data_IF_830240344562
#
_entry.id   IF_830240344562
#
_cell.length_a   1.000
_cell.length_b   1.000
_cell.length_c   1.000
_cell.angle_alpha   90.00
_cell.angle_beta   90.00
_cell.angle_gamma   90.00
#
_symmetry.space_group_name_H-M   'P 1'
#
loop_
_entity.id
_entity.type
_entity.pdbx_description
1 polymer ?
#
# COMPACT_ATOMS: atom_id res chain seq x y z
N UNK A 1 -9.64 -5.84 47.74
CA UNK A 1 -10.67 -6.90 47.58
C UNK A 1 -11.29 -6.90 46.19
N UNK A 2 -12.06 -5.44 46.08
CA UNK A 2 -12.85 -4.45 44.87
C UNK A 2 -11.93 -3.96 43.73
N UNK A 3 -10.56 -4.16 43.93
CA UNK A 3 -9.55 -3.31 42.92
C UNK A 3 -9.30 -4.81 42.42
N UNK A 4 -9.03 -5.70 43.26
CA UNK A 4 -8.18 -7.22 42.35
C UNK A 4 -9.38 -7.74 41.37
N UNK A 5 -10.48 -7.46 42.31
CA UNK A 5 -12.39 -7.85 41.06
C UNK A 5 -12.16 -7.14 39.72
N UNK A 6 -12.07 -6.04 39.79
CA UNK A 6 -11.81 -4.58 38.73
C UNK A 6 -11.03 -5.68 37.41
N UNK A 7 -9.15 -5.60 38.04
CA UNK A 7 -8.67 -5.78 36.83
C UNK A 7 -8.36 -7.84 36.21
N UNK A 8 -9.01 -7.98 37.14
CA UNK A 8 -9.76 -9.71 37.05
C UNK A 8 -10.98 -9.80 35.65
N UNK A 9 -11.68 -8.59 35.57
CA UNK A 9 -13.02 -8.58 34.89
C UNK A 9 -12.26 -8.25 33.70
N UNK A 10 -11.37 -7.13 33.28
CA UNK A 10 -10.51 -6.21 32.57
C UNK A 10 -9.83 -7.62 31.56
N UNK A 11 -9.37 -7.96 32.21
CA UNK A 11 -8.66 -8.82 31.87
C UNK A 11 -9.11 -10.01 30.51
N UNK A 12 -10.17 -10.28 31.48
CA UNK A 12 -11.29 -11.32 30.81
C UNK A 12 -12.03 -10.71 29.39
N UNK A 13 -12.10 -9.32 29.95
CA UNK A 13 -12.55 -8.44 28.36
C UNK A 13 -11.62 -8.47 27.37
N UNK A 14 -10.10 -8.21 27.50
CA UNK A 14 -9.43 -8.06 26.78
C UNK A 14 -8.90 -9.70 25.84
N UNK A 15 -8.96 -10.81 27.29
CA UNK A 15 -8.41 -11.51 26.15
C UNK A 15 -10.18 -12.28 25.56
N UNK A 16 -11.08 -12.20 25.71
CA UNK A 16 -12.24 -12.43 25.18
C UNK A 16 -11.97 -11.81 23.59
N UNK A 17 -11.83 -9.97 23.98
CA UNK A 17 -11.49 -9.63 22.50
C UNK A 17 -10.40 -9.98 21.45
N UNK A 18 -9.35 -10.56 22.26
CA UNK A 18 -8.32 -10.83 21.78
C UNK A 18 -8.53 -12.25 20.62
N UNK A 19 -9.54 -13.19 21.32
CA UNK A 19 -9.85 -14.24 20.86
C UNK A 19 -11.21 -14.21 19.61
N UNK A 20 -11.76 -12.82 19.91
CA UNK A 20 -12.80 -12.61 19.02
C UNK A 20 -12.00 -12.33 17.93
N UNK A 21 -11.19 -11.46 17.84
CA UNK A 21 -9.69 -10.81 16.88
C UNK A 21 -9.07 -11.92 16.32
N UNK A 22 -8.54 -12.70 16.94
CA UNK A 22 -7.62 -14.20 16.48
C UNK A 22 -8.51 -14.87 15.69
N UNK A 23 -10.03 -15.21 16.00
CA UNK A 23 -10.49 -15.53 14.74
C UNK A 23 -11.23 -15.36 13.71
N UNK A 24 -11.46 -13.38 13.54
CA UNK A 24 -11.40 -12.96 12.24
C UNK A 24 -9.94 -13.13 11.42
N UNK A 25 -8.51 -13.05 12.31
CA UNK A 25 -7.12 -12.97 11.03
C UNK A 25 -7.19 -14.16 10.91
N UNK A 26 -7.73 -15.19 11.46
CA UNK A 26 -7.33 -16.60 11.44
C UNK A 26 -7.99 -17.36 9.90
N UNK A 27 -8.93 -16.30 9.52
CA UNK A 27 -10.21 -16.67 8.62
C UNK A 27 -9.47 -16.25 6.92
N UNK A 28 -8.15 -15.43 6.91
CA UNK A 28 -7.21 -14.75 6.05
C UNK A 28 -6.23 -15.53 5.71
N UNK A 29 -5.51 -16.23 6.65
CA UNK A 29 -4.59 -17.06 6.50
C UNK A 29 -4.30 -17.35 5.14
N UNK A 30 -5.48 -17.97 4.73
CA UNK A 30 -5.45 -18.51 3.18
C UNK A 30 -5.93 -17.88 2.04
N UNK A 31 -5.84 -16.42 2.42
CA UNK A 31 -6.25 -15.92 1.44
C UNK A 31 -5.34 -14.53 0.87
N UNK A 32 -3.99 -14.07 1.59
CA UNK A 32 -3.06 -13.28 1.56
C UNK A 32 -1.99 -13.44 -0.14
N UNK A 33 -2.05 -15.09 -0.31
CA UNK A 33 -1.40 -15.19 -1.47
C UNK A 33 -1.58 -14.70 -2.52
N UNK A 34 -2.77 -13.95 -2.68
CA UNK A 34 -3.07 -13.49 -4.18
C UNK A 34 -2.95 -11.99 -4.15
N UNK A 35 -3.33 -11.10 -3.44
CA UNK A 35 -2.95 -9.95 -2.81
C UNK A 35 -1.92 -9.00 -3.37
N UNK A 36 -0.66 -9.96 -3.38
CA UNK A 36 0.93 -9.49 -3.99
C UNK A 36 1.16 -9.33 -5.33
N UNK A 37 0.27 -9.60 -5.95
CA UNK A 37 0.66 -9.82 -7.55
C UNK A 37 0.63 -7.96 -8.29
N UNK A 38 1.62 -8.25 -8.84
CA UNK A 38 2.07 -7.12 -9.34
C UNK A 38 1.37 -6.38 -10.50
N UNK A 39 0.85 -5.30 -10.16
CA UNK A 39 -0.35 -4.00 -10.33
C UNK A 39 0.19 -3.31 -10.77
N UNK A 40 0.13 -3.17 -11.76
CA UNK A 40 0.80 -1.51 -12.68
C UNK A 40 0.14 0.21 -11.78
N UNK A 41 -1.34 -0.14 -12.07
CA UNK A 41 -1.95 1.24 -10.99
C UNK A 41 -1.65 1.38 -9.97
N UNK A 42 -1.35 0.50 -8.93
CA UNK A 42 -0.47 0.94 -7.99
C UNK A 42 0.65 1.19 -7.46
N UNK A 43 1.37 0.68 -8.80
CA UNK A 43 3.13 0.94 -9.00
C UNK A 43 2.78 2.52 -9.38
N UNK A 44 1.99 3.13 -10.19
CA UNK A 44 1.54 4.18 -10.67
C UNK A 44 1.24 5.22 -10.11
N UNK A 45 0.48 5.00 -8.24
CA UNK A 45 0.09 5.63 -6.81
C UNK A 45 -1.44 5.53 -7.93
N UNK A 46 -2.50 5.12 -8.81
CA UNK A 46 -3.35 5.63 -9.07
C UNK A 46 -4.51 5.73 -8.50
N UNK A 47 -4.93 5.05 -7.15
CA UNK A 47 -5.34 4.98 -6.34
C UNK A 47 -6.02 6.51 -5.67
N UNK A 48 -5.09 7.66 -5.89
CA UNK A 48 -5.71 8.67 -5.11
C UNK A 48 -5.85 9.37 -5.46
N UNK A 49 -6.10 9.22 -7.08
CA UNK A 49 -6.29 10.17 -8.39
C UNK A 49 -7.64 9.98 -8.91
N UNK A 50 -8.89 10.96 -8.81
CA UNK A 50 -10.06 10.92 -9.53
C UNK A 50 -9.89 10.76 -10.76
N UNK A 51 -9.28 11.76 -11.11
CA UNK A 51 -8.88 12.01 -12.73
C UNK A 51 -8.22 10.68 -13.75
N UNK A 52 -7.83 9.96 -12.94
CA UNK A 52 -6.93 8.76 -13.48
C UNK A 52 -8.13 7.20 -13.48
N UNK A 53 -8.75 7.35 -13.08
CA UNK A 53 -10.10 6.71 -12.64
C UNK A 53 -10.56 7.01 -14.20
N UNK A 54 -11.21 8.49 -13.65
CA UNK A 54 -11.96 8.81 -14.58
C UNK A 54 -11.51 8.68 -16.08
N UNK A 55 -10.25 8.49 -16.26
CA UNK A 55 -9.45 7.95 -17.92
C UNK A 55 -9.83 6.81 -18.47
N UNK A 56 -9.43 5.85 -17.17
CA UNK A 56 -9.30 4.65 -17.33
C UNK A 56 -11.03 4.22 -17.90
N UNK A 57 -11.76 4.93 -17.32
CA UNK A 57 -13.63 4.20 -17.13
C UNK A 57 -13.79 4.78 -18.83
N UNK A 58 -13.49 5.95 -18.94
CA UNK A 58 -13.69 6.89 -19.91
C UNK A 58 -13.18 5.68 -21.10
N UNK A 59 -11.84 5.60 -20.86
CA UNK A 59 -11.28 4.21 -22.21
C UNK A 59 -12.11 3.27 -22.60
N UNK A 60 -12.50 2.46 -21.91
CA UNK A 60 -13.40 1.51 -21.64
C UNK A 60 -14.51 1.83 -22.32
N UNK A 61 -15.07 2.69 -21.48
CA UNK A 61 -17.11 2.80 -22.13
C UNK A 61 -16.60 4.11 -24.15
N UNK A 62 -15.27 3.78 -24.17
CA UNK A 62 -15.37 4.57 -25.59
C UNK A 62 -15.24 3.78 -26.55
N UNK A 63 -16.73 3.35 -27.59
CA UNK A 63 -16.35 2.52 -28.95
C UNK A 63 -15.21 2.44 -29.87
N UNK A 64 -14.35 4.16 -29.70
CA UNK A 64 -13.27 4.18 -30.25
C UNK A 64 -12.20 4.11 -29.54
N UNK A 65 -12.23 3.51 -28.31
CA UNK A 65 -11.17 3.30 -27.39
C UNK A 65 -10.22 2.30 -27.85
N UNK A 66 -8.74 2.64 -27.71
CA UNK A 66 -7.82 1.24 -28.15
C UNK A 66 -7.77 -0.16 -27.62
N UNK A 67 -8.68 -0.36 -26.94
CA UNK A 67 -9.47 -1.77 -26.58
C UNK A 67 -9.59 -2.50 -27.79
N UNK A 68 -10.54 -1.77 -28.78
CA UNK A 68 -10.16 -2.75 -30.20
C UNK A 68 -11.99 -3.51 -29.79
N UNK A 69 -12.53 -3.21 -29.00
CA UNK A 69 -14.12 -4.36 -28.62
C UNK A 69 -15.09 -3.05 -29.19
N UNK A 70 -15.20 -2.18 -29.67
CA UNK A 70 -16.11 -1.63 -30.38
C UNK A 70 -17.08 -1.04 -29.23
N UNK A 71 -18.55 -0.75 -29.39
CA UNK A 71 -19.47 -0.88 -28.26
C UNK A 71 -19.59 -1.60 -27.52
N UNK A 72 -19.06 -2.67 -27.18
CA UNK A 72 -19.31 -3.91 -26.19
C UNK A 72 -19.23 -3.93 -24.69
N UNK A 73 -17.91 -2.49 -24.43
CA UNK A 73 -17.87 -2.22 -23.35
C UNK A 73 -18.80 -1.67 -22.45
N UNK A 74 -19.24 -0.40 -23.15
CA UNK A 74 -20.27 0.00 -23.09
C UNK A 74 -21.76 -0.18 -23.15
N UNK A 75 -22.19 -1.30 -24.03
CA UNK A 75 -23.38 -1.74 -23.85
C UNK A 75 -23.28 -2.99 -22.50
N UNK A 76 -22.36 -3.45 -22.38
CA UNK A 76 -22.22 -4.00 -20.90
C UNK A 76 -22.44 -2.98 -19.33
N UNK A 77 -21.99 -1.26 -19.41
CA UNK A 77 -22.68 -0.60 -18.81
C UNK A 77 -23.78 -0.58 -18.84
N UNK A 78 -24.00 0.44 -19.48
CA UNK A 78 -25.28 0.36 -19.78
C UNK A 78 -26.40 -0.75 -18.98
N UNK A 79 -26.56 -1.90 -19.63
CA UNK A 79 -27.05 -2.81 -18.86
C UNK A 79 -27.11 -3.28 -17.72
N UNK A 80 -26.32 -2.70 -16.93
CA UNK A 80 -25.90 -2.80 -15.40
C UNK A 80 -27.67 -2.42 -15.03
N UNK A 81 -27.83 -3.07 -14.01
CA UNK A 81 -29.28 -3.59 -13.30
C UNK A 81 -29.83 -2.18 -12.93
N UNK A 82 -29.04 -1.46 -12.19
CA UNK A 82 -29.38 -0.40 -11.79
C UNK A 82 -29.18 0.87 -12.75
N UNK A 83 -28.54 1.05 -13.45
CA UNK A 83 -28.02 1.88 -14.56
C UNK A 83 -29.35 1.54 -15.48
N UNK A 84 -29.72 0.62 -16.25
CA UNK A 84 -30.67 -0.10 -16.84
C UNK A 84 -31.98 0.55 -16.79
N UNK A 85 -32.56 0.35 -15.25
CA UNK A 85 -33.72 0.62 -14.70
C UNK A 85 -34.06 2.14 -14.64
N UNK A 86 -32.90 2.83 -14.33
CA UNK A 86 -32.86 4.44 -14.33
C UNK A 86 -32.92 4.99 -15.57
N UNK A 87 -32.28 4.59 -16.72
CA UNK A 87 -32.21 4.19 -18.26
C UNK A 87 -33.54 4.88 -18.95
N UNK A 88 -34.75 3.44 -18.42
CA UNK A 88 -35.84 3.28 -18.72
C UNK A 88 -36.33 4.20 -18.30
N UNK A 89 -36.66 4.68 -16.84
CA UNK A 89 -37.10 5.92 -16.32
C UNK A 89 -36.95 6.87 -17.29
N UNK A 90 -35.68 7.81 -17.52
CA UNK A 90 -35.43 8.84 -17.95
C UNK A 90 -36.26 8.49 -19.45
N UNK A 91 -36.22 7.29 -20.06
CA UNK A 91 -36.89 7.41 -21.22
C UNK A 91 -36.18 7.41 -22.45
N UNK A 92 -35.44 6.54 -22.07
CA UNK A 92 -33.90 6.62 -22.81
C UNK A 92 -33.86 5.36 -23.94
N UNK A 93 -33.56 5.36 -24.86
CA UNK A 93 -34.35 3.87 -25.83
C UNK A 93 -33.85 2.84 -25.40
N UNK A 94 -34.91 1.94 -25.83
CA UNK A 94 -34.96 0.67 -24.96
C UNK A 94 -33.97 -0.11 -25.69
N UNK A 95 -32.98 -1.31 -25.07
CA UNK A 95 -31.57 -2.13 -26.07
C UNK A 95 -33.45 -3.78 -25.83
N UNK A 96 -33.76 -3.57 -27.15
CA UNK A 96 -34.84 -5.08 -27.63
C UNK A 96 -33.65 -6.11 -27.40
N UNK A 97 -32.61 -6.28 -27.64
CA UNK A 97 -31.70 -7.41 -27.70
C UNK A 97 -31.19 -7.66 -29.13
N UNK A 98 -32.06 -6.99 -30.08
CA UNK A 98 -31.73 -7.06 -31.12
C UNK A 98 -31.31 -6.16 -32.33
N UNK A 99 -32.33 -4.95 -31.98
CA UNK A 99 -31.85 -3.71 -32.49
C UNK A 99 -32.10 -2.25 -31.59
N UNK A 100 -31.56 -2.68 -30.54
CA UNK A 100 -32.42 -1.21 -29.49
C UNK A 100 -30.51 -0.53 -29.53
N UNK A 101 -29.78 -0.77 -29.30
CA UNK A 101 -28.27 -0.36 -29.15
C UNK A 101 -27.32 -0.58 -30.16
N UNK A 102 -27.79 -0.89 -31.81
CA UNK A 102 -27.07 -1.54 -32.60
C UNK A 102 -25.89 -0.44 -33.05
N UNK A 103 -26.25 0.90 -32.88
CA UNK A 103 -25.20 2.42 -32.98
C UNK A 103 -24.66 2.74 -32.02
N UNK A 104 -24.51 2.41 -31.01
CA UNK A 104 -24.12 2.64 -29.67
C UNK A 104 -22.00 2.89 -30.10
N UNK A 105 -22.04 2.58 -31.08
CA UNK A 105 -20.17 2.37 -31.65
C UNK A 105 -20.32 4.09 -32.69
N UNK A 106 -21.50 4.69 -32.58
CA UNK A 106 -21.66 6.18 -33.01
C UNK A 106 -21.83 6.86 -31.66
N UNK A 107 -21.33 6.34 -30.40
CA UNK A 107 -21.12 7.62 -29.15
C UNK A 107 -20.22 8.08 -28.85
N UNK A 108 -20.11 9.01 -28.67
CA UNK A 108 -18.53 9.91 -28.56
C UNK A 108 -18.63 10.05 -27.10
N UNK A 109 -17.36 9.83 -26.44
CA UNK A 109 -17.02 9.60 -24.91
C UNK A 109 -16.05 10.85 -24.90
N UNK A 110 -16.16 12.10 -23.82
CA UNK A 110 -16.06 13.15 -23.37
C UNK A 110 -15.21 12.88 -22.19
N UNK A 111 -13.80 13.47 -21.71
CA UNK A 111 -13.63 13.34 -20.82
C UNK A 111 -13.45 14.50 -19.91
N UNK A 112 -13.29 15.12 -19.00
CA UNK A 112 -13.38 16.19 -18.72
C UNK A 112 -14.06 17.39 -19.24
N UNK A 113 -15.53 17.03 -19.68
CA UNK A 113 -15.54 18.00 -20.86
C UNK A 113 -16.20 19.52 -20.21
N UNK A 114 -15.95 20.92 -20.84
CA UNK A 114 -16.06 21.90 -19.79
C UNK A 114 -17.49 22.34 -21.16
N UNK A 115 -17.68 22.43 -19.76
CA UNK A 115 -19.53 23.75 -20.28
C UNK A 115 -19.26 25.08 -19.42
N UNK A 116 -20.13 26.30 -19.91
CA UNK A 116 -20.09 27.26 -19.31
C UNK A 116 -20.21 27.17 -17.66
N UNK A 117 -20.90 26.70 -17.54
CA UNK A 117 -21.44 25.92 -16.13
C UNK A 117 -20.40 25.09 -15.34
N UNK A 118 -19.38 24.71 -15.73
CA UNK A 118 -18.72 23.64 -14.72
C UNK A 118 -17.92 22.78 -16.24
N UNK A 119 -17.42 21.81 -15.30
CA UNK A 119 -16.18 20.38 -15.92
C UNK A 119 -17.00 19.35 -15.63
N UNK A 120 -17.40 18.47 -16.26
CA UNK A 120 -17.79 17.11 -15.70
C UNK A 120 -16.82 16.18 -16.10
N UNK A 121 -17.07 14.82 -15.52
CA UNK A 121 -15.51 13.88 -15.12
C UNK A 121 -15.54 13.53 -16.96
N UNK A 122 -17.23 12.74 -17.16
CA UNK A 122 -17.11 11.89 -18.29
C UNK A 122 -18.83 12.20 -18.97
N UNK A 123 -18.56 12.44 -20.27
CA UNK A 123 -19.99 12.73 -21.12
C UNK A 123 -20.22 11.45 -22.55
N UNK A 124 -21.09 11.32 -22.16
CA UNK A 124 -21.55 10.29 -23.48
C UNK A 124 -22.00 10.70 -24.59
N UNK A 125 -22.34 10.81 -25.32
CA UNK A 125 -23.33 11.41 -26.49
C UNK A 125 -23.89 10.75 -27.23
N UNK A 126 -25.19 10.59 -27.42
CA UNK A 126 -25.70 9.41 -28.37
C UNK A 126 -26.73 9.93 -28.52
N UNK A 127 -27.02 10.09 -30.13
CA UNK A 127 -28.64 10.19 -30.89
C UNK A 127 -29.13 11.05 -29.77
N UNK A 128 -29.13 12.57 -29.29
CA UNK A 128 -29.79 13.64 -28.64
C UNK A 128 -29.58 13.48 -26.83
N UNK A 129 -29.24 12.22 -26.22
CA UNK A 129 -28.59 12.41 -25.47
C UNK A 129 -27.93 12.42 -24.85
N UNK A 130 -27.45 12.94 -22.97
CA UNK A 130 -26.13 12.86 -22.99
C UNK A 130 -25.75 12.46 -21.41
N UNK A 131 -25.12 11.28 -21.54
CA UNK A 131 -25.05 10.80 -20.51
C UNK A 131 -23.84 10.98 -19.48
N UNK A 132 -24.13 12.04 -18.41
CA UNK A 132 -22.82 12.93 -17.41
C UNK A 132 -22.52 11.73 -16.65
N UNK A 133 -21.45 11.36 -15.97
CA UNK A 133 -21.19 10.74 -15.29
C UNK A 133 -20.20 11.67 -14.32
N UNK A 134 -20.42 11.83 -13.11
CA UNK A 134 -19.44 12.82 -12.30
C UNK A 134 -18.85 12.01 -11.08
N UNK A 135 -17.63 11.94 -10.85
CA UNK A 135 -16.75 10.76 -10.28
C UNK A 135 -16.37 11.37 -8.83
N UNK A 136 -16.79 10.91 -7.70
CA UNK A 136 -15.64 11.23 -6.75
C UNK A 136 -15.42 9.97 -5.93
N UNK A 137 -14.37 10.27 -5.45
CA UNK A 137 -13.25 9.15 -4.57
C UNK A 137 -13.19 10.02 -3.74
N UNK A 138 -12.47 11.27 -3.28
CA UNK A 138 -12.27 11.29 -2.30
C UNK A 138 -12.22 12.94 -2.75
N UNK A 139 -12.76 13.81 -3.46
CA UNK A 139 -13.10 15.43 -3.67
C UNK A 139 -14.34 15.38 -2.88
N UNK A 140 -14.97 16.56 -2.14
CA UNK A 140 -15.78 17.15 -2.29
C UNK A 140 -16.60 17.39 -2.86
N UNK A 141 -18.61 17.74 -2.63
CA UNK A 141 -19.02 18.61 -3.91
C UNK A 141 -18.65 19.49 -3.98
N UNK A 142 -19.49 20.23 -5.25
CA UNK A 142 -19.43 21.50 -5.26
C UNK A 142 -20.67 21.90 -5.21
N UNK A 143 -21.05 23.69 -5.29
CA UNK A 143 -22.88 23.88 -5.09
C UNK A 143 -23.42 23.72 -6.60
N UNK A 144 -24.90 23.17 -6.33
CA UNK A 144 -25.59 22.77 -7.84
C UNK A 144 -24.46 22.08 -8.52
N UNK A 145 -23.93 21.60 -8.31
CA UNK A 145 -22.54 20.87 -9.20
C UNK A 145 -23.60 19.91 -10.28
N UNK A 146 -24.14 19.00 -9.97
CA UNK A 146 -25.13 17.82 -10.98
C UNK A 146 -26.34 18.95 -11.62
N UNK A 147 -26.92 19.65 -10.87
CA UNK A 147 -28.27 20.80 -11.04
C UNK A 147 -27.13 21.53 -12.94
N UNK A 148 -26.01 22.35 -12.16
CA UNK A 148 -25.71 22.74 -13.13
C UNK A 148 -25.59 22.04 -15.09
N UNK A 149 -24.71 20.77 -14.78
CA UNK A 149 -24.49 19.71 -15.97
C UNK A 149 -25.62 19.32 -16.03
N UNK A 150 -26.60 19.36 -15.75
CA UNK A 150 -28.08 19.00 -16.21
C UNK A 150 -28.49 20.01 -16.95
N UNK A 151 -28.70 21.55 -16.45
CA UNK A 151 -29.11 22.63 -17.25
C UNK A 151 -28.10 22.57 -18.47
N UNK A 152 -26.62 22.45 -18.65
CA UNK A 152 -25.56 22.79 -19.70
C UNK A 152 -25.77 22.12 -20.87
N UNK A 153 -25.98 20.57 -20.55
CA UNK A 153 -26.69 19.53 -21.69
C UNK A 153 -28.04 19.91 -22.41
N UNK A 154 -29.22 20.29 -21.27
CA UNK A 154 -30.32 20.91 -21.85
C UNK A 154 -29.85 22.04 -22.93
N UNK A 155 -29.06 23.04 -22.32
CA UNK A 155 -28.43 23.90 -23.58
C UNK A 155 -28.19 23.47 -25.15
N UNK A 156 -27.59 22.02 -25.26
CA UNK A 156 -26.70 21.67 -26.06
C UNK A 156 -28.17 20.97 -27.06
N UNK A 157 -29.87 21.07 -26.36
CA UNK A 157 -30.22 20.26 -27.05
C UNK A 157 -30.75 18.90 -26.85
N UNK A 158 -29.46 18.16 -25.92
CA UNK A 158 -29.87 16.87 -25.60
C UNK A 158 -30.43 16.55 -24.00
N UNK A 159 -30.88 16.05 -23.95
CA UNK A 159 -32.23 15.12 -22.64
C UNK A 159 -30.00 14.40 -21.69
N UNK A 160 -30.53 15.39 -20.65
CA UNK A 160 -29.51 14.58 -19.64
C UNK A 160 -29.56 13.56 -19.03
N UNK A 161 -28.81 12.63 -18.58
CA UNK A 161 -28.90 11.56 -17.93
C UNK A 161 -27.82 12.01 -16.81
N UNK A 162 -28.35 11.69 -15.47
CA UNK A 162 -26.89 12.37 -14.39
C UNK A 162 -26.58 10.84 -13.86
N UNK A 163 -25.12 10.57 -13.48
CA UNK A 163 -24.76 9.47 -12.80
C UNK A 163 -23.97 9.99 -11.78
N UNK A 164 -24.14 9.91 -10.84
CA UNK A 164 -22.82 9.94 -8.99
C UNK A 164 -22.52 8.80 -8.78
N UNK A 165 -20.73 8.78 -9.22
CA UNK A 165 -20.32 7.93 -9.28
C UNK A 165 -19.27 7.82 -8.06
N UNK A 166 -19.67 6.92 -6.85
CA UNK A 166 -19.12 7.15 -5.71
C UNK A 166 -18.22 5.94 -5.21
N UNK A 167 -17.33 5.77 -4.09
CA UNK A 167 -16.55 4.43 -4.04
C UNK A 167 -17.75 3.27 -3.39
N UNK A 168 -18.60 3.66 -2.57
CA UNK A 168 -19.77 2.74 -1.91
C UNK A 168 -21.21 3.05 -2.44
N UNK A 169 -21.66 4.56 -3.49
CA UNK A 169 -22.95 4.47 -3.80
C UNK A 169 -23.59 5.62 -2.82
N UNK A 170 -23.08 6.48 -2.28
CA UNK A 170 -23.80 7.49 -1.28
C UNK A 170 -24.30 8.44 -2.08
N UNK A 171 -25.47 9.42 -1.97
CA UNK A 171 -25.98 10.13 -2.58
C UNK A 171 -24.71 11.06 -2.73
N UNK A 172 -24.90 11.78 -3.52
CA UNK A 172 -24.55 13.48 -3.45
C UNK A 172 -25.12 14.88 -2.27
N UNK A 173 -23.97 15.84 -1.61
CA UNK A 173 -24.61 16.31 -0.61
C UNK A 173 -25.77 17.39 -1.09
N UNK A 174 -27.11 17.54 -0.41
CA UNK A 174 -28.17 18.13 -1.12
C UNK A 174 -27.88 19.51 -1.95
N UNK A 175 -26.90 20.49 -1.35
CA UNK A 175 -26.22 21.62 -2.09
C UNK A 175 -26.18 21.60 -3.85
N UNK A 176 -25.34 19.80 -3.71
CA UNK A 176 -24.69 19.52 -5.01
C UNK A 176 -25.96 18.93 -5.94
N UNK A 177 -26.45 18.66 -5.56
CA UNK A 177 -27.88 17.90 -6.57
C UNK A 177 -28.24 19.04 -6.77
N UNK A 178 -29.15 20.11 -6.10
CA UNK A 178 -30.05 20.84 -6.53
C UNK A 178 -31.65 19.79 -6.60
N UNK A 179 -32.54 20.33 -7.31
CA UNK A 179 -33.54 19.80 -7.79
C UNK A 179 -33.27 18.99 -9.36
N UNK A 180 -31.55 18.44 -9.55
CA UNK A 180 -32.04 17.26 -10.84
C UNK A 180 -32.49 16.09 -9.85
N UNK A 181 -32.57 15.35 -11.09
CA UNK A 181 -32.86 13.51 -10.56
C UNK A 181 -31.57 13.32 -10.97
N UNK A 182 -31.20 12.36 -10.29
CA UNK A 182 -29.92 11.64 -10.93
C UNK A 182 -29.64 10.07 -10.12
N UNK A 183 -28.82 9.23 -10.18
CA UNK A 183 -28.65 8.06 -9.90
C UNK A 183 -27.33 8.17 -9.62
N UNK A 184 -27.11 7.45 -8.37
CA UNK A 184 -25.94 7.05 -7.48
C UNK A 184 -25.54 5.01 -8.11
N UNK A 185 -24.44 5.09 -8.22
CA UNK A 185 -23.62 4.35 -8.70
C UNK A 185 -22.05 4.22 -7.74
N UNK A 186 -22.06 2.92 -7.81
CA UNK A 186 -20.55 2.84 -7.16
C UNK A 186 -19.61 2.16 -7.66
N UNK A 187 -18.40 1.86 -7.25
CA UNK A 187 -16.92 1.60 -7.54
C UNK A 187 -17.42 0.23 -6.99
N UNK A 188 -17.75 -0.14 -5.54
CA UNK A 188 -18.15 -1.38 -4.96
C UNK A 188 -18.95 -2.80 -5.87
N UNK A 189 -20.06 -2.29 -6.38
CA UNK A 189 -20.59 -2.51 -7.33
C UNK A 189 -20.81 -2.83 -8.71
N UNK A 190 -21.44 -1.48 -9.31
CA UNK A 190 -22.10 -1.45 -10.58
C UNK A 190 -20.47 -0.97 -11.40
N UNK A 191 -19.32 -0.53 -10.78
CA UNK A 191 -18.09 -0.75 -11.64
C UNK A 191 -17.32 -1.96 -11.93
N UNK A 192 -17.34 -2.30 -10.67
CA UNK A 192 -16.71 -3.60 -10.11
C UNK A 192 -17.49 -5.26 -10.89
N UNK A 193 -18.86 -5.12 -11.13
CA UNK A 193 -19.48 -5.85 -11.63
C UNK A 193 -19.45 -5.94 -13.21
N UNK A 194 -19.56 -4.38 -13.60
CA UNK A 194 -19.15 -4.52 -15.09
C UNK A 194 -17.55 -4.51 -15.47
N UNK A 195 -16.44 -4.16 -15.14
CA UNK A 195 -15.33 -5.15 -15.08
C UNK A 195 -15.36 -6.44 -15.45
N UNK A 196 -16.55 -6.97 -14.14
CA UNK A 196 -16.46 -8.54 -14.32
C UNK A 196 -16.92 -8.83 -15.82
N UNK A 197 -18.17 -8.46 -16.24
CA UNK A 197 -18.56 -8.46 -16.98
C UNK A 197 -17.79 -8.16 -18.63
N UNK A 198 -16.75 -7.24 -18.63
CA UNK A 198 -16.23 -7.41 -19.28
C UNK A 198 -14.85 -8.17 -19.66
N UNK A 199 -14.72 -9.18 -18.52
CA UNK A 199 -13.29 -9.86 -18.84
C UNK A 199 -14.11 -10.92 -18.98
N UNK A 200 -15.42 -11.27 -18.69
CA UNK A 200 -16.07 -12.43 -19.31
C UNK A 200 -16.28 -12.52 -20.58
N UNK A 201 -16.89 -11.36 -21.24
CA UNK A 201 -16.92 -11.57 -22.67
C UNK A 201 -15.77 -11.62 -23.29
N UNK A 202 -14.44 -11.30 -22.59
CA UNK A 202 -13.14 -11.15 -23.38
C UNK A 202 -12.78 -12.75 -23.75
N UNK A 203 -13.22 -13.31 -22.30
CA UNK A 203 -12.76 -14.78 -21.92
C UNK A 203 -13.47 -16.07 -23.37
N UNK A 204 -15.03 -15.39 -22.77
CA UNK A 204 -15.95 -16.16 -24.34
C UNK A 204 -15.35 -15.85 -25.70
N UNK A 205 -14.90 -14.74 -25.95
CA UNK A 205 -14.31 -14.85 -27.23
C UNK A 205 -13.16 -15.47 -27.70
N UNK A 206 -12.40 -15.44 -26.85
CA UNK A 206 -10.86 -15.92 -26.64
C UNK A 206 -11.23 -17.50 -27.10
N UNK A 207 -12.29 -18.28 -26.45
CA UNK A 207 -12.26 -19.61 -26.82
C UNK A 207 -12.74 -20.21 -28.41
N UNK A 208 -13.14 -18.89 -29.17
CA UNK A 208 -13.37 -18.93 -30.47
C UNK A 208 -12.13 -19.36 -31.58
N UNK A 209 -11.15 -19.16 -31.16
CA UNK A 209 -9.69 -19.56 -32.08
C UNK A 209 -9.58 -18.98 -33.15
N UNK A 210 -10.48 -17.56 -33.90
CA UNK A 210 -9.38 -17.07 -35.02
C UNK A 210 -10.09 -15.31 -34.83
N UNK A 211 -10.02 -15.06 -33.26
CA UNK A 211 -10.22 -13.26 -32.84
C UNK A 211 -8.60 -12.68 -32.28
N UNK A 212 -8.87 -11.81 -32.17
CA UNK A 212 -7.10 -10.88 -31.93
C UNK A 212 -6.95 -11.58 -30.70
N UNK A 213 -6.06 -11.49 -30.22
CA UNK A 213 -5.52 -11.26 -28.93
C UNK A 213 -5.72 -10.27 -28.14
N UNK A 214 -7.00 -10.30 -27.32
CA UNK A 214 -7.12 -8.98 -26.39
C UNK A 214 -6.72 -9.22 -25.10
N UNK A 215 -5.62 -10.24 -24.79
CA UNK A 215 -4.73 -11.03 -23.42
C UNK A 215 -4.83 -9.61 -22.76
N UNK A 216 -3.76 -8.08 -23.99
CA UNK A 216 -3.56 -7.57 -23.04
C UNK A 216 -4.64 -6.64 -22.27
N UNK A 217 -5.82 -6.01 -23.10
CA UNK A 217 -6.99 -5.58 -22.26
C UNK A 217 -7.43 -6.47 -21.42
N UNK A 218 -7.72 -7.73 -21.14
CA UNK A 218 -8.09 -8.08 -20.04
C UNK A 218 -7.34 -8.46 -18.87
N UNK A 219 -5.81 -8.37 -19.44
CA UNK A 219 -5.25 -8.13 -17.59
C UNK A 219 -4.88 -6.70 -17.00
N UNK A 220 -5.21 -5.46 -17.84
CA UNK A 220 -5.58 -4.57 -17.90
C UNK A 220 -6.93 -4.41 -16.66
N UNK A 221 -7.44 -5.16 -17.40
CA UNK A 221 -9.32 -4.95 -16.84
C UNK A 221 -9.24 -5.82 -15.23
N UNK A 222 -8.46 -7.08 -15.45
CA UNK A 222 -8.09 -7.61 -14.18
C UNK A 222 -7.09 -7.19 -12.96
N UNK A 223 -5.94 -6.11 -13.78
CA UNK A 223 -5.27 -5.36 -12.43
C UNK A 223 -6.47 -4.07 -12.26
N UNK A 224 -7.28 -3.52 -12.94
CA UNK A 224 -8.01 -2.55 -12.63
C UNK A 224 -9.00 -2.99 -11.57
N UNK A 225 -9.68 -4.22 -11.74
CA UNK A 225 -11.07 -4.89 -10.47
C UNK A 225 -10.22 -5.25 -9.31
N UNK A 226 -8.77 -5.58 -9.57
CA UNK A 226 -8.06 -5.24 -8.29
C UNK A 226 -8.02 -3.94 -7.50
N UNK A 227 -7.88 -2.90 -7.91
CA UNK A 227 -7.83 -1.71 -7.86
C UNK A 227 -8.88 -1.35 -7.41
N UNK A 228 -10.12 -1.78 -8.01
CA UNK A 228 -11.30 -0.81 -7.43
C UNK A 228 -12.15 -1.50 -6.27
N UNK A 229 -11.39 -3.27 -6.26
CA UNK A 229 -11.92 -3.56 -5.07
C UNK A 229 -11.05 -3.55 -3.47
N UNK A 230 -9.98 -3.09 -3.67
CA UNK A 230 -9.31 -1.88 -2.96
C UNK A 230 -9.89 -0.71 -2.40
N UNK A 231 -9.82 -0.14 -3.02
CA UNK A 231 -10.39 1.53 -3.07
C UNK A 231 -11.46 1.78 -2.30
N UNK A 232 -12.83 0.84 -3.02
CA UNK A 232 -14.13 0.39 -2.99
C UNK A 232 -14.42 -0.17 -0.91
N UNK A 233 -13.40 -0.72 -0.46
CA UNK A 233 -13.35 -1.49 0.42
C UNK A 233 -13.81 -2.90 0.69
N UNK A 234 -13.85 -3.92 -0.88
CA UNK A 234 -14.80 -4.97 -0.88
C UNK A 234 -13.97 -5.85 -0.93
N UNK A 235 -12.61 -5.92 -0.45
CA UNK A 235 -11.18 -6.77 0.12
C UNK A 235 -12.20 -7.37 1.56
N UNK A 236 -11.38 -8.80 1.50
CA UNK A 236 -11.59 -9.42 2.49
C UNK A 236 -11.30 -9.41 3.70
N UNK A 237 -10.15 -8.65 3.69
CA UNK A 237 -9.33 -7.63 4.92
C UNK A 237 -9.73 -6.32 5.15
N UNK A 238 -10.58 -5.54 4.06
CA UNK A 238 -11.56 -4.46 4.78
C UNK A 238 -12.82 -4.86 5.54
N UNK A 239 -13.44 -5.85 4.91
CA UNK A 239 -14.59 -6.17 5.51
C UNK A 239 -14.40 -6.95 7.10
N UNK A 240 -13.16 -7.71 6.68
CA UNK A 240 -12.32 -8.13 8.62
C UNK A 240 -12.12 -6.60 9.49
N UNK A 241 -11.77 -5.77 8.73
CA UNK A 241 -10.85 -4.55 9.62
C UNK A 241 -12.64 -4.03 9.97
N UNK A 242 -13.42 -3.95 9.20
CA UNK A 242 -14.92 -3.00 9.48
C UNK A 242 -15.64 -4.06 10.44
N UNK A 243 -15.84 -5.43 10.27
CA UNK A 243 -15.92 -6.89 11.46
C UNK A 243 -15.38 -6.83 12.67
N UNK A 244 -14.04 -5.94 12.88
CA UNK A 244 -13.10 -5.96 14.42
C UNK A 244 -13.15 -4.82 14.83
N UNK A 245 -13.32 -3.32 13.89
CA UNK A 245 -14.08 -2.20 14.24
C UNK A 245 -15.34 -2.33 14.52
N UNK A 246 -16.36 -2.37 14.13
CA UNK A 246 -17.74 -2.91 14.75
C UNK A 246 -17.59 -3.68 16.32
N UNK A 247 -16.80 -4.96 16.04
CA UNK A 247 -17.08 -5.28 17.47
C UNK A 247 -15.69 -4.66 19.07
N UNK A 248 -14.74 -3.91 18.74
CA UNK A 248 -14.35 -2.59 19.77
C UNK A 248 -15.27 -1.37 20.04
N UNK A 249 -16.22 -1.57 19.05
CA UNK A 249 -17.28 -0.19 19.52
C UNK A 249 -18.38 -0.93 20.16
N UNK A 250 -18.65 -2.32 20.22
CA UNK A 250 -19.73 -3.23 20.69
C UNK A 250 -20.47 -2.62 21.86
N UNK A 251 -19.16 -2.24 22.95
CA UNK A 251 -19.35 -2.10 24.39
C UNK A 251 -18.41 -0.95 25.11
N UNK A 252 -18.77 -0.27 26.26
CA UNK A 252 -17.99 0.56 26.44
C UNK A 252 -16.51 -0.20 27.03
N UNK A 253 -16.93 -1.39 27.38
CA UNK A 253 -15.33 -2.41 28.39
C UNK A 253 -14.86 -2.65 26.98
N UNK A 254 -15.16 -2.81 25.72
CA UNK A 254 -14.59 -3.65 24.28
C UNK A 254 -13.69 -2.16 24.12
N UNK A 255 -14.22 -1.28 23.91
CA UNK A 255 -13.41 0.18 23.83
C UNK A 255 -12.37 0.58 24.65
N UNK A 256 -12.34 0.27 25.85
CA UNK A 256 -11.38 0.60 26.68
C UNK A 256 -10.40 -0.05 27.01
N UNK A 257 -10.76 -1.52 26.17
CA UNK A 257 -9.80 -2.37 26.03
C UNK A 257 -9.06 -2.49 24.92
N UNK A 258 -9.47 -2.45 23.77
CA UNK A 258 -9.17 -1.58 22.59
C UNK A 258 -8.14 -0.17 22.49
N UNK A 259 -8.39 0.35 23.56
CA UNK A 259 -7.62 1.56 23.85
C UNK A 259 -6.30 0.70 24.62
N UNK A 260 -6.80 0.29 25.73
CA UNK A 260 -5.68 -0.51 26.52
C UNK A 260 -4.40 -1.04 25.58
N UNK A 261 -5.02 -1.76 24.44
CA UNK A 261 -4.04 -2.82 23.56
C UNK A 261 -3.20 -2.09 22.51
N UNK A 262 -3.81 -0.94 22.30
CA UNK A 262 -3.48 0.21 21.58
C UNK A 262 -2.32 0.60 22.15
N UNK A 263 -2.34 1.50 23.22
CA UNK A 263 -1.23 1.67 24.56
C UNK A 263 -0.43 1.08 24.85
N UNK A 264 -0.19 -0.24 24.63
CA UNK A 264 0.68 -0.81 25.14
C UNK A 264 1.55 -1.83 23.86
N UNK A 265 1.21 -1.40 22.63
CA UNK A 265 1.66 -2.18 21.46
C UNK A 265 2.93 -1.90 21.07
N UNK A 266 3.53 -0.31 21.44
CA UNK A 266 4.66 -0.30 21.37
C UNK A 266 5.48 -0.99 22.27
N UNK A 267 5.17 -1.10 23.70
CA UNK A 267 5.86 -1.83 24.65
C UNK A 267 6.40 -3.01 24.21
N UNK A 268 4.97 -4.35 24.17
CA UNK A 268 5.12 -5.08 23.29
C UNK A 268 6.19 -5.61 22.06
N UNK A 269 6.11 -4.48 20.85
CA UNK A 269 7.01 -4.48 20.10
C UNK A 269 8.89 -4.20 20.31
N UNK A 270 9.06 -3.21 21.79
CA UNK A 270 10.35 -3.20 22.26
C UNK A 270 10.76 -4.39 23.01
N UNK A 271 9.83 -5.04 23.65
CA UNK A 271 10.00 -6.83 24.07
C UNK A 271 10.38 -7.77 23.15
N UNK A 272 9.57 -7.74 21.69
CA UNK A 272 10.10 -8.59 21.14
C UNK A 272 11.45 -8.39 20.15
N UNK A 273 11.66 -6.94 20.26
CA UNK A 273 12.89 -6.35 19.64
C UNK A 273 14.42 -6.61 20.43
N UNK A 274 13.77 -6.54 21.74
CA UNK A 274 15.05 -7.04 22.59
C UNK A 274 15.33 -8.61 22.85
N UNK A 275 13.98 -9.44 23.08
CA UNK A 275 14.30 -10.86 22.53
C UNK A 275 15.24 -11.27 20.91
N UNK A 276 14.96 -10.41 19.93
CA UNK A 276 16.19 -10.47 18.72
C UNK A 276 17.52 -10.29 19.36
N UNK A 277 17.29 -8.96 19.95
CA UNK A 277 18.86 -8.52 20.12
C UNK A 277 19.81 -9.75 21.52
N UNK A 278 18.58 -10.49 22.30
CA UNK A 278 19.59 -10.67 23.04
C UNK A 278 19.81 -12.81 22.14
N UNK A 279 18.63 -13.08 21.37
CA UNK A 279 19.04 -14.16 20.42
C UNK A 279 20.72 -13.69 19.47
N UNK A 280 20.79 -12.58 18.84
CA UNK A 280 21.61 -12.19 18.06
C UNK A 280 22.85 -11.87 19.11
N UNK A 281 22.67 -11.38 20.32
CA UNK A 281 24.28 -12.28 20.67
C UNK A 281 24.83 -13.16 20.93
N UNK A 282 23.74 -14.38 21.19
CA UNK A 282 24.57 -15.43 21.25
C UNK A 282 24.50 -15.81 19.90
N UNK A 283 24.17 -15.53 18.65
CA UNK A 283 24.59 -15.56 17.69
C UNK A 283 25.95 -15.17 17.07
N UNK A 284 26.45 -14.42 17.85
CA UNK A 284 27.38 -13.18 17.48
C UNK A 284 29.07 -14.00 18.29
N UNK A 285 28.70 -14.65 19.64
CA UNK A 285 29.73 -15.27 20.79
C UNK A 285 30.10 -16.07 19.92
N UNK A 286 28.85 -17.10 19.32
CA UNK A 286 29.77 -18.23 19.03
C UNK A 286 30.45 -18.59 17.55
N UNK A 287 30.35 -17.14 16.90
CA UNK A 287 31.26 -16.51 15.61
C UNK A 287 32.80 -16.00 16.28
N UNK A 288 33.80 -16.65 15.98
CA UNK A 288 35.29 -15.87 16.19
C UNK A 288 35.65 -14.80 15.79
N UNK A 289 35.42 -14.19 14.61
CA UNK A 289 35.14 -12.86 13.99
C UNK A 289 34.99 -11.70 15.15
N UNK A 290 33.53 -12.12 15.90
CA UNK A 290 33.35 -11.57 16.61
C UNK A 290 34.01 -11.22 17.83
N UNK A 291 35.08 -11.94 18.22
CA UNK A 291 35.84 -11.87 19.82
C UNK A 291 36.34 -10.70 19.91
N UNK A 292 35.76 -10.13 21.23
CA UNK A 292 36.43 -8.82 21.61
C UNK A 292 35.38 -7.47 21.01
N UNK A 293 34.09 -7.75 20.16
CA UNK A 293 33.33 -7.31 19.87
C UNK A 293 32.26 -7.22 20.71
N UNK A 294 31.11 -6.39 21.38
CA UNK A 294 30.06 -6.12 21.83
C UNK A 294 28.87 -5.22 20.85
N UNK A 295 27.50 -6.18 21.31
CA UNK A 295 26.72 -5.61 20.62
C UNK A 295 25.95 -4.64 21.79
N UNK A 296 25.96 -3.55 21.30
CA UNK A 296 24.27 -2.65 22.03
C UNK A 296 23.66 -2.26 21.10
N UNK A 297 22.65 -1.87 21.99
CA UNK A 297 20.93 -1.16 21.06
C UNK A 297 20.71 -0.15 22.05
N UNK A 298 19.54 0.85 21.32
CA UNK A 298 18.76 1.65 21.41
C UNK A 298 17.61 1.42 20.69
N UNK A 299 17.02 0.03 20.72
CA UNK A 299 15.87 -0.39 19.36
C UNK A 299 14.33 -0.40 20.94
N UNK A 300 14.86 -0.06 22.23
CA UNK A 300 13.38 0.06 23.05
C UNK A 300 13.27 1.84 23.25
N UNK A 301 14.33 2.66 23.08
CA UNK A 301 14.62 3.96 22.79
C UNK A 301 13.75 4.46 21.51
N UNK A 302 14.18 4.01 20.31
CA UNK A 302 13.05 4.22 19.12
C UNK A 302 11.79 4.12 19.14
N UNK A 303 11.56 2.59 19.77
CA UNK A 303 9.76 2.63 19.38
C UNK A 303 9.27 3.21 20.92
N UNK A 304 10.10 3.19 22.20
CA UNK A 304 9.21 4.18 22.97
C UNK A 304 9.30 5.51 22.68
N UNK A 305 10.12 6.22 22.48
CA UNK A 305 10.54 7.57 22.32
C UNK A 305 10.46 7.82 20.97
N UNK A 306 9.96 7.28 20.30
CA UNK A 306 9.83 7.67 18.51
C UNK A 306 10.78 8.17 18.11
N UNK A 307 11.83 7.74 18.69
CA UNK A 307 13.25 8.47 17.81
C UNK A 307 13.50 8.23 16.26
N UNK A 308 14.56 9.15 15.57
CA UNK A 308 14.87 8.37 14.53
C UNK A 308 16.61 8.10 14.85
N UNK A 309 16.50 7.42 13.45
CA UNK A 309 18.37 7.73 13.46
C UNK A 309 19.49 7.04 14.47
N UNK A 310 18.51 6.13 14.91
CA UNK A 310 18.83 4.82 16.45
C UNK A 310 18.80 3.78 15.89
N UNK A 311 19.38 2.50 16.35
CA UNK A 311 19.22 1.08 15.78
C UNK A 311 19.97 0.51 16.73
N UNK A 312 21.20 -0.80 16.36
CA UNK A 312 22.17 -1.42 17.11
C UNK A 312 23.17 -1.55 16.58
N UNK A 313 24.24 -1.40 17.31
CA UNK A 313 25.40 -1.63 17.09
C UNK A 313 26.69 -2.40 17.73
N UNK A 314 27.42 -2.63 16.87
CA UNK A 314 28.91 -3.57 17.57
C UNK A 314 29.73 -2.78 17.51
N UNK A 315 30.19 -2.34 18.83
CA UNK A 315 31.65 -1.77 19.39
C UNK A 315 32.71 -2.61 19.56
N UNK A 316 34.16 -2.00 19.17
CA UNK A 316 34.79 -2.96 19.46
C UNK A 316 35.61 -2.89 21.02
N UNK A 317 35.91 -3.89 22.10
CA UNK A 317 36.10 -3.91 23.59
C UNK A 317 36.98 -2.62 23.46
N UNK A 318 38.25 -2.95 22.80
CA UNK A 318 39.90 -2.49 22.94
C UNK A 318 39.83 -1.54 22.41
N UNK A 319 38.92 -0.73 21.68
CA UNK A 319 38.68 0.50 21.07
C UNK A 319 39.73 0.43 19.80
N UNK A 320 40.69 -1.03 19.37
CA UNK A 320 41.71 -0.60 18.55
C UNK A 320 41.24 -0.17 17.16
N UNK A 321 39.90 -0.08 16.35
CA UNK A 321 39.44 0.11 15.42
C UNK A 321 38.86 1.35 15.37
N UNK A 322 39.11 2.16 13.73
CA UNK A 322 38.98 3.40 14.17
C UNK A 322 37.42 3.75 13.50
N UNK A 323 36.42 2.40 13.48
CA UNK A 323 34.61 2.00 12.81
C UNK A 323 34.10 1.44 13.81
N UNK A 324 33.08 1.18 14.25
CA UNK A 324 31.87 0.29 14.97
C UNK A 324 30.86 0.00 13.60
N UNK A 325 30.23 -1.11 13.51
CA UNK A 325 29.09 -1.33 13.06
C UNK A 325 27.97 -0.84 13.17
N UNK A 326 27.32 -0.48 12.59
CA UNK A 326 26.29 0.36 12.62
C UNK A 326 24.78 -0.35 11.70
N UNK A 327 23.58 -0.70 12.91
CA UNK A 327 22.15 -0.91 12.15
C UNK A 327 21.84 0.16 12.50
N UNK A 328 21.17 1.21 11.61
CA UNK A 328 20.48 1.67 11.92
C UNK A 328 19.05 2.31 11.30
N UNK A 329 17.65 2.43 11.99
CA UNK A 329 17.02 2.58 11.86
C UNK A 329 16.32 4.29 10.85
N UNK A 330 15.28 4.07 10.18
CA UNK A 330 15.76 5.72 9.40
C UNK A 330 14.15 6.15 10.01
N UNK A 331 13.13 5.25 9.96
CA UNK A 331 11.89 5.64 10.19
C UNK A 331 11.34 5.88 12.25
N UNK A 332 10.95 6.82 11.84
CA UNK A 332 10.46 7.40 13.33
C UNK A 332 9.59 6.90 14.23
N UNK A 333 10.19 6.10 15.24
CA UNK A 333 9.57 5.40 16.25
C UNK A 333 9.32 4.02 15.52
N UNK A 334 9.37 3.75 14.61
CA UNK A 334 9.51 2.07 13.87
C UNK A 334 10.70 1.37 13.36
N UNK A 335 11.08 0.02 13.51
CA UNK A 335 11.93 -0.60 12.80
C UNK A 335 11.90 -0.97 11.28
N UNK A 336 11.73 0.12 10.34
CA UNK A 336 11.49 0.33 9.43
C UNK A 336 12.98 1.34 8.38
N UNK A 337 13.70 0.73 7.27
CA UNK A 337 14.40 1.63 6.55
C UNK A 337 15.85 1.28 7.25
N UNK A 338 16.35 0.32 7.46
CA UNK A 338 17.58 -0.17 7.83
C UNK A 338 18.85 0.06 7.29
N UNK A 339 19.75 0.54 7.66
CA UNK A 339 20.79 1.45 7.05
C UNK A 339 21.81 0.37 7.92
N UNK A 340 23.06 -0.34 7.11
CA UNK A 340 23.59 -0.89 7.74
C UNK A 340 25.56 -0.60 7.18
N UNK A 341 26.43 0.06 7.55
CA UNK A 341 27.08 0.13 7.91
C UNK A 341 28.57 0.72 8.49
N UNK A 342 29.27 1.30 8.04
CA UNK A 342 30.90 1.48 9.37
C UNK A 342 30.79 3.21 9.77
N UNK A 343 30.68 3.38 10.66
CA UNK A 343 30.74 4.86 11.55
C UNK A 343 31.77 4.96 12.29
N UNK A 344 32.19 6.32 12.54
CA UNK A 344 33.02 6.27 13.54
C UNK A 344 32.98 8.05 14.46
N UNK A 345 32.54 7.87 15.23
CA UNK A 345 32.53 9.07 15.99
C UNK A 345 33.54 10.35 16.11
N UNK A 346 33.84 11.54 16.40
CA UNK A 346 34.30 12.97 16.63
C UNK A 346 35.72 12.48 16.79
N UNK A 347 35.61 11.56 18.08
CA UNK A 347 37.25 11.47 19.06
C UNK A 347 38.03 10.49 18.18
N UNK A 348 37.83 9.32 17.18
CA UNK A 348 38.23 8.21 16.17
C UNK A 348 38.47 8.30 14.51
N UNK A 349 37.69 9.92 14.71
CA UNK A 349 37.66 10.25 12.89
C UNK A 349 39.09 10.71 12.26
N UNK A 350 40.20 11.53 12.98
CA UNK A 350 41.43 11.34 12.59
C UNK A 350 41.98 9.80 11.88
N UNK A 351 41.58 8.85 12.83
CA UNK A 351 42.10 7.70 12.28
C UNK A 351 41.34 6.62 11.30
N UNK A 352 39.93 7.17 11.19
CA UNK A 352 39.24 6.66 9.79
C UNK A 352 38.98 7.50 8.83
N UNK A 353 39.50 8.67 8.54
CA UNK A 353 40.18 9.07 7.26
C UNK A 353 40.89 8.60 6.38
N UNK A 354 42.13 7.69 7.07
CA UNK A 354 42.96 6.81 6.11
C UNK A 354 42.40 5.55 5.71
N UNK A 355 41.68 4.80 6.82
CA UNK A 355 40.65 3.46 6.16
C UNK A 355 39.53 3.67 5.46
N UNK A 356 38.83 5.37 5.23
CA UNK A 356 37.65 5.65 4.40
C UNK A 356 38.87 5.83 3.05
N UNK A 357 39.65 6.45 3.07
CA UNK A 357 40.76 6.66 1.79
C UNK A 357 41.13 4.93 1.14
N UNK A 358 41.49 4.28 2.19
CA UNK A 358 41.73 3.19 1.57
C UNK A 358 40.44 2.00 1.02
N UNK A 359 38.95 2.33 1.49
CA UNK A 359 37.92 1.52 1.53
C UNK A 359 37.35 2.21 0.02
N UNK A 360 37.34 3.52 -0.18
CA UNK A 360 37.16 4.33 -1.44
C UNK A 360 38.23 3.19 -2.88
N UNK A 361 39.86 2.97 -2.89
CA UNK A 361 39.76 2.73 -3.96
C UNK A 361 39.55 1.21 -3.77
N UNK A 362 38.69 0.16 -2.94
CA UNK A 362 38.25 -0.80 -3.73
C UNK A 362 36.86 -0.93 -4.42
N UNK A 363 37.13 -1.24 -5.45
CA UNK A 363 35.99 -1.43 -6.45
C UNK A 363 35.29 -2.43 -6.45
N UNK A 364 35.31 -3.36 -5.47
CA UNK A 364 34.53 -4.16 -5.05
C UNK A 364 33.52 -3.22 -3.76
N UNK A 365 34.07 -2.71 -3.10
CA UNK A 365 33.37 -1.92 -1.77
C UNK A 365 32.65 -0.79 -2.18
N UNK A 366 33.07 -0.03 -3.74
CA UNK A 366 32.15 0.97 -4.53
C UNK A 366 31.13 0.44 -4.86
N UNK A 367 31.01 -1.29 -5.34
CA UNK A 367 29.88 -1.75 -6.60
C UNK A 367 28.98 -1.95 -5.26
N UNK A 368 28.57 -2.17 -3.66
CA UNK A 368 27.67 -2.62 -2.93
C UNK A 368 27.77 -1.57 -1.69
N UNK A 369 28.51 -0.62 -1.27
CA UNK A 369 28.14 0.22 -0.57
C UNK A 369 28.46 1.78 -1.12
N UNK A 370 27.75 2.90 -0.35
CA UNK A 370 27.47 4.04 -0.47
C UNK A 370 28.58 5.25 -0.05
N UNK A 371 29.75 5.68 0.35
CA UNK A 371 30.54 6.34 0.62
C UNK A 371 30.45 7.66 1.23
N UNK A 372 30.59 8.22 2.08
CA UNK A 372 30.75 9.21 2.99
C UNK A 372 31.72 10.33 2.64
N UNK A 373 31.37 11.73 3.07
CA UNK A 373 32.55 13.14 3.07
C UNK A 373 33.46 12.64 4.15
N UNK A 374 34.96 13.15 3.91
CA UNK A 374 35.81 13.03 5.27
C UNK A 374 35.16 14.79 6.09
N UNK A 375 34.70 15.44 5.46
CA UNK A 375 34.86 16.61 6.06
C UNK A 375 33.62 16.31 6.72
N UNK A 376 32.65 15.54 7.38
CA UNK A 376 31.72 15.04 8.01
C UNK A 376 32.24 13.79 8.94
N UNK A 377 32.50 13.89 10.20
CA UNK A 377 32.31 12.58 11.19
C UNK A 377 30.93 11.96 11.00
N UNK A 378 30.68 10.69 11.03
CA UNK A 378 29.94 9.84 11.55
C UNK A 378 29.84 8.55 10.55
N UNK A 379 28.97 8.19 9.32
CA UNK A 379 29.38 6.97 9.01
C UNK A 379 30.48 7.03 7.83
N UNK A 380 30.85 6.11 7.51
CA UNK A 380 32.30 6.33 6.30
C UNK A 380 31.41 5.14 5.19
N UNK A 381 31.00 4.36 4.92
CA UNK A 381 30.85 4.13 3.85
C UNK A 381 29.17 2.96 4.84
N UNK A 382 28.02 2.82 3.85
CA UNK A 382 26.49 1.64 3.79
C UNK A 382 26.05 1.70 3.29
N UNK A 383 25.22 0.90 3.48
CA UNK A 383 24.21 0.36 2.14
C UNK A 383 22.96 0.03 2.80
N UNK A 384 21.73 -0.22 2.24
CA UNK A 384 20.64 -0.60 2.21
C UNK A 384 20.80 -1.85 2.42
N UNK A 385 20.39 -2.86 3.05
CA UNK A 385 20.39 -4.64 2.87
C UNK A 385 19.42 -4.94 1.57
N UNK A 386 19.97 -5.87 1.14
CA UNK A 386 18.86 -6.55 -0.33
C UNK A 386 17.79 -7.06 0.48
N UNK A 387 18.15 -7.86 1.35
CA UNK A 387 16.69 -8.49 2.18
C UNK A 387 15.73 -7.35 2.77
N UNK A 388 14.10 -7.61 2.31
CA UNK A 388 13.69 -6.83 2.70
C UNK A 388 13.16 -6.89 4.48
N UNK A 389 13.15 -8.33 4.51
CA UNK A 389 13.19 -8.66 6.12
C UNK A 389 14.19 -8.09 7.12
N UNK A 390 15.40 -7.96 6.58
CA UNK A 390 16.38 -7.27 7.61
C UNK A 390 15.64 -5.57 7.51
N UNK A 391 16.16 -5.54 6.31
CA UNK A 391 15.38 -3.57 5.96
C UNK A 391 14.13 -2.96 6.67
N UNK A 392 13.14 -4.22 6.82
CA UNK A 392 12.06 -3.78 7.70
C UNK A 392 11.68 -4.23 8.29
N UNK A 393 11.51 -4.53 9.90
CA UNK A 393 10.81 -5.19 10.40
C UNK A 393 9.39 -5.30 10.96
N UNK A 394 8.65 -5.67 9.90
CA UNK A 394 6.82 -5.47 10.23
C UNK A 394 6.42 -6.12 11.28
N UNK A 395 5.35 -5.80 11.68
CA UNK A 395 4.35 -6.03 12.80
C UNK A 395 4.46 -7.72 12.69
N UNK A 396 4.10 -8.45 10.94
CA UNK A 396 4.21 -9.78 10.79
C UNK A 396 5.45 -10.61 10.93
N UNK A 397 6.46 -9.77 10.90
CA UNK A 397 7.70 -10.17 11.12
C UNK A 397 8.32 -10.77 12.71
N UNK A 398 7.67 -9.79 13.52
CA UNK A 398 7.62 -9.50 14.33
C UNK A 398 7.11 -10.48 15.54
N UNK A 399 5.95 -10.96 14.82
CA UNK A 399 5.00 -11.89 15.41
C UNK A 399 5.67 -13.32 14.74
N UNK A 400 6.36 -13.25 13.87
CA UNK A 400 7.15 -14.79 13.26
C UNK A 400 8.11 -15.20 14.11
N UNK A 401 8.84 -13.60 15.00
CA UNK A 401 9.78 -14.29 15.30
C UNK A 401 9.48 -14.31 17.31
N UNK A 402 8.25 -14.36 17.52
CA UNK A 402 8.11 -14.76 18.55
C UNK A 402 7.81 -16.66 18.38
N UNK A 403 8.38 -17.31 17.81
CA UNK A 403 8.45 -18.80 16.88
C UNK A 403 10.67 -18.25 17.59
N UNK A 404 10.75 -20.10 18.27
CA UNK A 404 12.22 -19.12 18.77
C UNK A 404 13.12 -20.22 17.21
N UNK A 405 12.71 -21.08 16.60
CA UNK A 405 13.60 -21.73 15.63
C UNK A 405 13.50 -20.67 14.35
N UNK A 406 12.78 -19.49 14.15
CA UNK A 406 12.59 -18.37 13.18
C UNK A 406 13.40 -17.25 14.11
N UNK A 407 13.23 -17.03 15.15
CA UNK A 407 13.86 -15.77 15.57
C UNK A 407 15.14 -16.26 15.65
N UNK A 408 15.66 -17.42 15.92
CA UNK A 408 17.22 -17.99 15.56
C UNK A 408 17.70 -17.60 14.40
N UNK A 409 17.02 -18.37 13.01
CA UNK A 409 17.24 -17.95 11.83
C UNK A 409 17.37 -16.83 11.59
N UNK A 410 16.62 -15.67 11.88
CA UNK A 410 16.59 -14.22 11.56
C UNK A 410 17.45 -13.61 12.14
N UNK A 411 17.80 -14.09 13.35
CA UNK A 411 19.03 -13.39 14.21
C UNK A 411 20.63 -13.62 13.38
N UNK A 412 20.09 -14.66 12.87
CA UNK A 412 21.72 -15.08 12.01
C UNK A 412 21.65 -15.14 10.44
N UNK A 413 20.78 -14.41 10.08
CA UNK A 413 20.55 -13.55 8.59
C UNK A 413 21.80 -11.97 9.06
N UNK A 414 20.96 -11.58 10.56
CA UNK A 414 21.66 -10.33 10.83
C UNK A 414 22.96 -10.63 10.95
N UNK A 415 23.25 -11.79 11.79
CA UNK A 415 24.76 -11.78 12.08
C UNK A 415 25.95 -12.29 10.71
N UNK A 416 24.64 -13.10 10.21
CA UNK A 416 26.05 -13.25 8.22
C UNK A 416 26.19 -11.59 7.90
N UNK A 417 25.00 -10.56 7.95
CA UNK A 417 25.08 -9.39 7.34
C UNK A 417 26.41 -8.49 7.71
N UNK A 418 26.40 -8.73 9.34
CA UNK A 418 27.60 -7.93 9.97
C UNK A 418 28.68 -8.74 9.98
N UNK A 419 28.76 -10.17 9.94
CA UNK A 419 30.49 -10.79 9.37
C UNK A 419 30.69 -10.21 8.32
N UNK A 420 29.54 -10.29 7.18
CA UNK A 420 30.70 -9.75 5.94
C UNK A 420 30.76 -8.28 5.58
N UNK A 421 30.23 -7.45 6.27
CA UNK A 421 30.64 -6.06 6.18
C UNK A 421 32.33 -5.98 7.48
N UNK A 422 32.41 -6.53 8.15
CA UNK A 422 33.58 -6.71 9.22
C UNK A 422 34.62 -7.28 8.49
N UNK A 423 34.35 -8.50 7.70
CA UNK A 423 35.55 -9.01 7.02
C UNK A 423 35.97 -8.29 5.93
N UNK A 424 34.62 -7.83 5.03
CA UNK A 424 35.73 -6.76 4.09
C UNK A 424 35.94 -5.55 4.72
N UNK A 425 35.62 -5.18 5.31
CA UNK A 425 36.99 -3.63 6.62
C UNK A 425 37.94 -4.07 6.89
N UNK A 426 37.68 -5.57 7.90
CA UNK A 426 39.10 -5.80 7.97
C UNK A 426 39.99 -6.05 7.00
N UNK A 427 39.78 -6.56 6.16
CA UNK A 427 40.93 -6.92 4.47
C UNK A 427 41.53 -5.41 4.03
N UNK A 428 40.17 -4.23 4.50
CA UNK A 428 40.98 -3.03 4.15
C UNK A 428 41.89 -2.59 5.23
N UNK A 429 41.93 -2.88 6.24
CA UNK A 429 42.67 -2.91 7.54
C UNK A 429 44.18 -3.51 7.20
N UNK A 430 44.23 -4.57 6.61
CA UNK A 430 45.46 -5.10 6.52
C UNK A 430 46.47 -4.10 5.14
N UNK A 431 45.80 -4.01 4.26
CA UNK A 431 46.28 -2.99 3.55
C UNK A 431 47.00 -1.48 3.88
N UNK A 432 46.06 -0.67 4.43
CA UNK A 432 46.24 0.23 5.12
C UNK A 432 47.74 -0.48 6.53
N UNK A 433 47.57 -0.66 7.08
CA UNK A 433 49.13 -1.57 7.80
C UNK A 433 50.64 -1.52 6.89
N UNK A 434 50.40 -2.51 5.84
CA UNK A 434 50.86 -2.88 5.08
C UNK A 434 51.75 -1.73 4.11
N UNK A 435 50.85 -0.34 4.23
CA UNK A 435 51.17 0.99 3.89
C UNK A 435 52.05 1.85 4.65
N UNK A 436 52.11 1.67 5.69
CA UNK A 436 52.69 1.87 6.77
C UNK A 436 54.14 1.84 6.88
N UNK A 437 54.65 0.91 6.78
CA UNK A 437 56.26 0.27 6.54
C UNK A 437 56.96 0.61 4.69
#
# INVERSE_FOLDING_TARGET
MAEKSLVEESVAVVRTLLADVGRCLGAIGESRSKDDAFNVFRLCKVDHYENAHTRIIAEFLNPRGTHGLDDTFLILFLRQPVIADYLKRQGFPKDDGFHGWDSLGSAIVVTEEAFPEGRCDIAIHWRGWCIVIENKIYAGDQAKQLERYARAVRRTGEKPIILYLTLDGHPAGADSAGDVEYKCISYRKEIADWIADCIGEIDDWNFGGEQPDYLHVRETLCQYQQLVKEISGSTEERKMNDEIASKLVASTEAFRAACQIGGTLQDARAQIAQKIMDTLRLELAERPVFNGWLLKDELASLLLNKERYTGFWIEREACDRPYDIYCEFQARGALRDMFVGLASDDRRWKDAVPFLRAAERSEKLKSHYSFYSEDNPGWLYGCWPHDKELRSWSDDLLARTLDADFRREFARKIANCLQTLLEEAEEVNGFADTNKQ
#
